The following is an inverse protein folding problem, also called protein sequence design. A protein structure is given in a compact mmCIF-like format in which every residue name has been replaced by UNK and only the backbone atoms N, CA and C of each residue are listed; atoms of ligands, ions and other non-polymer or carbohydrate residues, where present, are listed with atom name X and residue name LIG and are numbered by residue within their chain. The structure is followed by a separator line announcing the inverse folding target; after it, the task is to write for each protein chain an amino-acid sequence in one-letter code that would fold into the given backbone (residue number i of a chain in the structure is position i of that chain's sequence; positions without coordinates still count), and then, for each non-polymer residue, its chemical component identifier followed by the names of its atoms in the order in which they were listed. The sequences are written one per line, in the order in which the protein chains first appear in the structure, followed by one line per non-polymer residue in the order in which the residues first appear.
data_IF_717751361006
#
_entry.id   IF_717751361006
#
_cell.length_a   1.000
_cell.length_b   1.000
_cell.length_c   1.000
_cell.angle_alpha   90.00
_cell.angle_beta   90.00
_cell.angle_gamma   90.00
#
_symmetry.space_group_name_H-M   'P 1'
#
loop_
_entity.id
_entity.type
_entity.pdbx_description
1 polymer ?
#
# COMPACT_ATOMS: atom_id res chain seq x y z
N UNK A 1 14.85 16.73 -6.70
CA UNK A 1 13.81 17.56 -6.51
C UNK A 1 12.67 16.90 -6.01
N UNK A 2 12.17 15.62 -5.11
CA UNK A 2 11.32 15.52 -5.11
C UNK A 2 9.65 15.89 -4.54
N UNK A 3 8.33 15.68 -5.08
CA UNK A 3 7.39 15.97 -5.50
C UNK A 3 7.10 16.13 -4.01
N UNK A 4 5.98 16.89 -3.84
CA UNK A 4 5.41 17.21 -2.74
C UNK A 4 4.28 16.13 -1.87
N UNK A 5 4.12 15.60 -2.82
CA UNK A 5 3.06 14.00 -2.68
C UNK A 5 3.96 12.83 -3.21
N UNK A 6 3.45 11.54 -2.31
CA UNK A 6 4.00 10.52 -2.68
C UNK A 6 2.69 9.10 -2.51
N UNK A 7 2.72 8.20 -3.84
CA UNK A 7 2.18 7.21 -3.94
C UNK A 7 2.85 5.99 -2.68
N UNK A 8 1.94 5.54 -1.84
CA UNK A 8 2.80 4.29 -1.00
C UNK A 8 1.74 3.10 -1.87
N UNK A 9 2.01 2.12 -2.40
CA UNK A 9 1.47 0.62 -2.94
C UNK A 9 2.44 0.01 -2.08
N UNK A 10 1.44 -0.89 -1.47
CA UNK A 10 1.59 -2.36 -0.81
C UNK A 10 1.25 -3.51 -1.85
N UNK A 11 2.14 -4.43 -1.94
CA UNK A 11 1.59 -6.27 -2.85
C UNK A 11 1.94 -7.04 -1.77
N UNK A 12 0.92 -7.78 -1.23
CA UNK A 12 0.71 -8.46 -0.37
C UNK A 12 0.03 -10.03 -0.34
N UNK A 13 -0.65 -10.49 0.64
CA UNK A 13 -1.29 -11.57 0.39
C UNK A 13 -2.78 -10.96 0.75
N UNK A 14 -3.93 -11.59 -0.19
CA UNK A 14 -5.34 -11.30 0.21
C UNK A 14 -5.66 -10.70 1.33
N UNK A 15 -5.39 -12.27 2.58
CA UNK A 15 -5.68 -11.77 3.47
C UNK A 15 -5.22 -11.13 5.03
N UNK A 16 -3.74 -10.78 4.42
CA UNK A 16 -3.61 -9.44 4.86
C UNK A 16 -3.88 -8.11 4.64
N UNK A 17 -4.26 -8.15 3.19
CA UNK A 17 -4.97 -6.59 2.89
C UNK A 17 -6.19 -6.54 3.73
N UNK A 18 -6.87 -7.89 3.47
CA UNK A 18 -8.19 -7.84 4.08
C UNK A 18 -8.36 -7.39 5.56
N UNK A 19 -7.40 -8.49 6.61
CA UNK A 19 -7.11 -8.12 7.63
C UNK A 19 -7.20 -7.04 8.20
N UNK A 20 -6.37 -5.78 7.09
CA UNK A 20 -6.15 -4.78 7.75
C UNK A 20 -6.96 -3.73 7.75
N UNK A 21 -7.47 -4.17 6.44
CA UNK A 21 -9.28 -2.92 6.26
C UNK A 21 -9.33 -3.08 7.00
N UNK A 22 -9.95 -4.53 7.90
CA UNK A 22 -11.29 -4.83 8.75
C UNK A 22 -10.81 -4.16 10.06
N UNK A 23 -9.73 -3.66 9.95
CA UNK A 23 -8.95 -3.33 11.59
C UNK A 23 -8.91 -1.68 11.25
N UNK A 24 -9.73 -0.98 10.46
CA UNK A 24 -8.71 0.08 10.31
C UNK A 24 -10.18 1.01 10.87
N UNK A 25 -11.06 0.80 11.05
CA UNK A 25 -12.22 1.87 11.67
C UNK A 25 -12.25 1.39 13.09
N UNK A 26 -11.67 0.23 13.99
CA UNK A 26 -12.16 0.10 15.11
C UNK A 26 -10.43 0.27 15.51
N UNK A 27 -9.41 -0.15 15.20
CA UNK A 27 -8.02 0.29 15.59
C UNK A 27 -6.92 1.17 14.37
N UNK A 28 -7.23 1.68 13.85
CA UNK A 28 -6.16 2.29 13.32
C UNK A 28 -6.57 3.67 12.13
N UNK A 29 -7.63 3.77 12.75
CA UNK A 29 -7.98 5.23 12.23
C UNK A 29 -7.67 6.15 12.66
N UNK A 30 -7.48 6.09 13.76
CA UNK A 30 -6.36 7.56 14.02
C UNK A 30 -5.84 7.47 13.79
N UNK A 31 -4.66 6.67 13.63
CA UNK A 31 -3.17 6.86 12.97
C UNK A 31 -3.06 7.16 11.43
N UNK A 32 -4.30 6.34 11.22
CA UNK A 32 -4.27 7.03 9.13
C UNK A 32 -4.72 8.27 9.13
N UNK A 33 -5.33 9.06 9.71
CA UNK A 33 -5.91 10.38 9.78
C UNK A 33 -4.64 11.11 10.68
N UNK A 34 -3.86 10.55 11.28
CA UNK A 34 -2.58 11.17 11.82
C UNK A 34 -1.60 11.65 10.49
N UNK A 35 -1.87 10.49 9.99
CA UNK A 35 -0.36 10.19 8.82
C UNK A 35 -0.85 11.28 7.48
N UNK A 36 -1.95 11.78 7.59
CA UNK A 36 -2.90 12.59 6.62
C UNK A 36 -3.54 11.58 4.99
N UNK A 37 -3.57 10.14 5.46
CA UNK A 37 -4.02 9.41 4.66
C UNK A 37 -5.78 9.46 4.44
N UNK A 38 -6.13 10.13 3.65
CA UNK A 38 -7.57 10.54 3.57
C UNK A 38 -8.60 9.05 2.71
N UNK A 39 -8.01 8.22 2.03
CA UNK A 39 -8.51 7.44 1.54
C UNK A 39 -7.39 5.97 0.93
N UNK A 40 -8.10 4.94 0.86
CA UNK A 40 -7.80 3.64 0.21
C UNK A 40 -7.85 3.11 -0.71
N UNK A 41 -7.48 2.25 -1.77
CA UNK A 41 -7.63 1.88 -2.94
C UNK A 41 -7.53 0.43 -2.85
N UNK A 42 -7.93 -0.61 -3.02
CA UNK A 42 -7.72 -1.87 -3.16
C UNK A 42 -7.89 -2.67 -4.27
N UNK A 43 -7.08 -3.42 -5.11
CA UNK A 43 -7.85 -4.40 -5.75
C UNK A 43 -6.74 -5.06 -6.08
N UNK A 44 -7.39 -6.01 -6.76
CA UNK A 44 -7.08 -7.57 -6.46
C UNK A 44 -6.14 -7.95 -7.67
N UNK A 45 -4.88 -8.71 -7.84
CA UNK A 45 -3.75 -8.41 -8.47
C UNK A 45 -3.86 -10.02 -8.62
N UNK A 46 -2.47 -10.74 -9.51
CA UNK A 46 -2.18 -11.91 -9.61
C UNK A 46 -0.40 -11.80 -9.93
N UNK A 47 0.02 -12.62 -9.15
CA UNK A 47 1.63 -12.68 -9.16
C UNK A 47 2.23 -13.54 -8.98
N UNK A 48 3.71 -13.69 -9.49
CA UNK A 48 4.49 -15.25 -8.68
C UNK A 48 6.01 -14.64 -8.69
N UNK A 49 6.44 -15.37 -7.69
CA UNK A 49 8.19 -15.24 -7.45
C UNK A 49 8.69 -15.62 -8.08
N UNK A 50 9.65 -14.84 -8.58
CA UNK A 50 10.93 -16.01 -9.65
C UNK A 50 12.35 -15.88 -8.82
N UNK A 51 12.04 -15.70 -7.40
CA UNK A 51 13.17 -15.70 -6.72
C UNK A 51 13.78 -17.12 -6.21
N UNK A 52 14.85 -18.23 -6.33
CA UNK A 52 14.43 -19.53 -6.18
C UNK A 52 14.54 -19.83 -4.73
N UNK A 53 14.00 -20.63 -3.65
CA UNK A 53 14.04 -20.42 -2.61
C UNK A 53 12.51 -19.25 -1.48
N UNK A 54 12.07 -19.01 -2.45
CA UNK A 54 10.67 -17.72 -2.34
C UNK A 54 9.54 -18.71 -1.60
N UNK A 55 10.09 -20.11 -1.82
CA UNK A 55 8.68 -21.37 -1.19
C UNK A 55 9.38 -22.02 -0.33
N UNK A 56 10.70 -21.70 -0.16
CA UNK A 56 11.64 -21.91 0.95
C UNK A 56 11.58 -23.94 0.41
N UNK A 57 11.53 -24.03 -1.39
CA UNK A 57 11.48 -25.01 -2.39
C UNK A 57 12.48 -25.12 -2.54
N UNK A 58 13.86 -24.87 -3.19
CA UNK A 58 14.64 -24.48 -3.92
C UNK A 58 14.84 -25.63 -5.34
N UNK A 59 14.42 -27.02 -4.49
CA UNK A 59 15.20 -28.24 -5.07
C UNK A 59 14.21 -28.95 -6.48
N UNK A 60 13.21 -27.86 -6.61
CA UNK A 60 12.06 -29.04 -7.50
C UNK A 60 11.64 -27.40 -8.83
N UNK A 61 12.25 -26.02 -8.26
CA UNK A 61 11.66 -24.72 -8.88
C UNK A 61 11.97 -24.84 -10.32
N UNK A 62 12.82 -25.46 -10.43
CA UNK A 62 13.20 -26.05 -12.32
C UNK A 62 11.84 -26.77 -13.22
N UNK A 63 11.28 -27.58 -12.05
CA UNK A 63 10.39 -28.52 -12.86
C UNK A 63 8.93 -28.36 -12.69
N UNK A 64 8.79 -27.67 -11.79
CA UNK A 64 7.65 -26.87 -11.77
C UNK A 64 7.18 -25.76 -12.36
N UNK A 65 6.27 -25.08 -13.00
CA UNK A 65 5.89 -23.89 -13.40
C UNK A 65 5.33 -22.88 -12.32
N UNK A 66 6.10 -21.58 -12.63
CA UNK A 66 5.70 -20.63 -12.10
C UNK A 66 4.33 -20.83 -12.05
N UNK A 67 3.36 -20.33 -10.56
CA UNK A 67 1.94 -20.31 -10.76
C UNK A 67 1.69 -18.62 -10.47
N UNK A 68 0.87 -18.52 -11.18
CA UNK A 68 0.18 -17.13 -10.79
C UNK A 68 -0.72 -17.11 -9.67
N UNK A 69 -0.69 -16.32 -8.15
CA UNK A 69 -1.34 -16.68 -7.24
C UNK A 69 -1.74 -15.47 -6.65
N UNK A 70 -2.98 -15.12 -6.43
CA UNK A 70 -4.35 -14.52 -6.02
C UNK A 70 -3.11 -13.51 -4.81
N UNK A 71 -3.15 -12.19 -5.49
CA UNK A 71 -2.28 -10.67 -4.29
C UNK A 71 -3.12 -9.84 -4.41
N UNK A 72 -3.94 -8.95 -3.34
CA UNK A 72 -3.90 -7.22 -2.88
C UNK A 72 -3.00 -6.32 -3.48
N UNK A 73 -3.48 -5.53 -4.01
CA UNK A 73 -2.12 -3.84 -3.80
C UNK A 73 -3.11 -3.34 -3.04
N UNK A 74 -2.67 -2.75 -2.37
CA UNK A 74 -3.45 -1.07 -1.48
C UNK A 74 -2.42 0.12 -1.78
N UNK A 75 -3.62 0.57 -2.43
CA UNK A 75 -2.54 2.18 -2.48
C UNK A 75 -3.07 3.27 -1.97
N UNK A 76 -2.11 3.92 -1.47
CA UNK A 76 -2.60 5.56 -0.88
C UNK A 76 -2.23 6.39 -1.28
N UNK A 77 -2.15 7.31 -0.91
CA UNK A 77 -1.30 8.97 -1.08
C UNK A 77 -1.37 9.78 -0.02
N UNK A 78 -0.18 10.26 -0.34
CA UNK A 78 -0.18 10.99 1.06
C UNK A 78 1.14 12.40 0.97
N UNK A 79 1.71 13.15 1.87
CA UNK A 79 2.62 14.04 1.19
C UNK A 79 3.73 13.74 1.71
N UNK A 80 4.64 13.77 1.29
CA UNK A 80 6.26 13.12 1.08
C UNK A 80 6.39 13.08 2.50
N UNK A 81 6.06 14.32 3.02
CA UNK A 81 6.77 14.04 4.29
C UNK A 81 6.87 13.60 4.98
N UNK A 82 5.25 12.84 5.03
CA UNK A 82 4.82 11.64 6.22
C UNK A 82 5.27 10.34 5.31
N UNK A 83 6.23 9.80 4.27
CA UNK A 83 6.61 8.66 3.95
C UNK A 83 6.74 8.06 4.59
N UNK A 84 8.11 8.26 5.21
CA UNK A 84 8.73 7.64 6.46
C UNK A 84 7.58 6.99 7.69
N UNK A 85 7.19 7.88 7.84
CA UNK A 85 6.35 7.33 8.71
C UNK A 85 5.32 6.60 8.55
N UNK A 86 4.72 6.86 7.37
CA UNK A 86 3.63 5.61 6.52
C UNK A 86 4.36 4.20 6.00
N UNK A 87 5.70 4.07 6.09
CA UNK A 87 6.18 3.31 5.47
C UNK A 87 6.16 2.39 7.29
N UNK A 88 7.20 2.88 7.81
CA UNK A 88 7.03 2.45 9.13
C UNK A 88 5.84 1.87 9.62
N UNK A 89 4.53 2.25 9.72
CA UNK A 89 3.51 1.66 9.90
C UNK A 89 2.61 0.98 9.51
N UNK A 90 3.30 0.59 7.39
CA UNK A 90 2.99 -0.23 7.52
C UNK A 90 3.63 -1.65 7.82
N UNK A 91 4.88 -1.26 7.94
CA UNK A 91 5.95 -2.16 7.79
C UNK A 91 5.90 -3.14 9.33
N UNK A 92 4.99 -2.69 10.27
CA UNK A 92 4.81 -2.85 11.45
C UNK A 92 3.29 -4.11 11.59
N UNK A 93 2.80 -3.57 10.51
CA UNK A 93 1.11 -3.70 10.58
C UNK A 93 1.49 -5.09 9.49
N UNK A 94 2.07 -5.44 8.98
CA UNK A 94 2.31 -6.72 7.66
C UNK A 94 3.40 -7.17 8.09
N UNK A 95 4.38 -7.24 9.12
CA UNK A 95 5.50 -8.01 9.14
C UNK A 95 5.39 -9.39 9.48
N UNK A 96 5.33 -10.28 9.28
CA UNK A 96 5.27 -11.67 9.64
C UNK A 96 6.75 -12.41 10.05
N UNK A 97 8.10 -12.07 9.08
CA UNK A 97 9.41 -12.32 8.93
C UNK A 97 8.92 -13.40 8.01
N UNK A 98 7.91 -14.09 7.50
CA UNK A 98 8.04 -15.30 6.71
C UNK A 98 7.65 -14.33 5.03
N UNK A 99 8.65 -15.27 4.07
CA UNK A 99 8.63 -14.87 3.07
C UNK A 99 6.88 -14.79 2.13
N UNK A 100 6.93 -13.91 1.69
CA UNK A 100 5.58 -13.60 1.01
C UNK A 100 4.69 -12.35 2.18
N UNK A 101 5.43 -11.39 2.78
CA UNK A 101 5.22 -10.63 3.60
C UNK A 101 4.63 -9.56 2.66
N UNK A 102 5.28 -9.47 1.11
CA UNK A 102 5.05 -8.53 0.47
C UNK A 102 6.14 -7.04 0.00
N UNK A 103 5.65 -6.57 -0.66
CA UNK A 103 6.90 -5.25 -0.50
C UNK A 103 5.97 -4.37 -0.67
N UNK A 104 6.76 -2.83 -0.22
CA UNK A 104 5.89 -1.67 -0.72
C UNK A 104 6.89 -0.34 -1.30
N UNK A 105 6.08 -0.22 -2.79
CA UNK A 105 6.86 0.73 -3.44
C UNK A 105 6.58 1.95 -2.95
N UNK A 106 6.93 2.76 -3.60
CA UNK A 106 7.02 4.32 -3.43
C UNK A 106 7.32 5.11 -4.59
N UNK A 107 6.12 6.26 -4.70
CA UNK A 107 6.84 6.62 -5.97
C UNK A 107 5.95 8.51 -5.58
N UNK A 108 6.64 9.33 -6.84
CA UNK A 108 5.83 10.27 -7.14
C UNK A 108 4.65 10.73 -7.78
N UNK A 109 3.91 11.55 -6.48
CA UNK A 109 2.97 12.16 -7.38
C UNK A 109 2.94 13.35 -7.48
N UNK A 110 2.33 13.85 -8.78
CA UNK A 110 2.72 15.08 -9.07
C UNK A 110 1.60 16.07 -8.59
N UNK A 111 0.85 15.50 -8.54
CA UNK A 111 -0.63 16.74 -8.42
C UNK A 111 -1.53 16.05 -7.80
N UNK A 112 -2.96 16.34 -7.18
CA UNK A 112 -3.59 15.84 -6.77
C UNK A 112 -5.02 16.23 -6.94
N UNK A 113 -6.23 16.35 -7.86
CA UNK A 113 -7.20 17.19 -7.94
C UNK A 113 -8.42 16.84 -7.47
N UNK A 114 -9.28 17.37 -6.83
CA UNK A 114 -10.40 16.38 -6.42
C UNK A 114 -11.90 16.76 -7.59
N UNK A 115 -12.26 15.64 -8.06
CA UNK A 115 -13.40 16.19 -8.80
C UNK A 115 -14.41 17.09 -8.91
N UNK A 116 -14.92 16.99 -7.64
CA UNK A 116 -16.42 17.35 -6.66
C UNK A 116 -16.15 18.51 -7.11
N UNK A 117 -14.51 19.25 -6.38
CA UNK A 117 -14.76 20.52 -6.37
C UNK A 117 -13.93 20.78 -7.20
N UNK A 118 -12.72 20.65 -7.34
CA UNK A 118 -11.75 21.17 -8.63
C UNK A 118 -10.33 21.74 -7.12
N UNK A 119 -10.64 21.31 -6.47
CA UNK A 119 -9.59 21.48 -5.36
C UNK A 119 -8.28 21.08 -5.74
N UNK A 120 -6.86 21.10 -5.62
CA UNK A 120 -5.98 21.06 -6.20
C UNK A 120 -4.63 20.15 -4.95
N UNK A 121 -4.24 19.53 -4.91
CA UNK A 121 -2.64 19.90 -4.16
C UNK A 121 -3.24 19.35 -2.70
N UNK A 122 -2.84 19.63 -1.70
CA UNK A 122 -2.76 19.35 -0.44
C UNK A 122 -4.57 19.56 -0.34
N UNK A 123 -5.49 20.83 -0.79
CA UNK A 123 -6.82 20.94 -0.67
C UNK A 123 -7.65 19.72 -0.92
N UNK A 124 -7.14 18.97 -2.12
CA UNK A 124 -7.44 18.14 -2.78
C UNK A 124 -7.04 16.61 -1.69
N UNK A 125 -6.18 16.24 -1.23
CA UNK A 125 -6.13 15.21 -0.22
C UNK A 125 -6.55 15.40 1.37
N UNK A 126 -6.69 16.82 1.49
CA UNK A 126 -7.56 16.75 3.00
C UNK A 126 -8.96 16.81 2.84
N UNK A 127 -9.54 16.76 3.81
CA UNK A 127 -11.16 16.85 4.02
C UNK A 127 -11.95 18.43 2.94
N UNK A 128 -12.43 18.33 2.11
CA UNK A 128 -12.63 19.45 1.28
C UNK A 128 -13.00 20.54 2.09
N UNK A 129 -12.61 22.00 1.71
CA UNK A 129 -13.21 23.32 2.49
C UNK A 129 -14.55 23.57 1.60
N UNK A 130 -14.80 23.01 0.65
CA UNK A 130 -15.64 22.90 -0.19
C UNK A 130 -16.94 22.42 0.32
N UNK A 131 -17.74 22.63 0.82
CA UNK A 131 -19.35 21.49 1.05
C UNK A 131 -20.64 21.87 0.33
#
# INVERSE_FOLDING_TARGET
MEAEFSRIEIIGSMSKVSAFIETLSSKHIKEIHKLGISGITVYNAMGCGVQSGSSGYMLDFTEQPLRLLPKSTMIMICETSKVKEVIEFLKKEFYTGHIGDGKIFVSDVRNIIRIRTGEDGIDALQKSKID
#
